data_IF_993633094124
#
_entry.id   IF_993633094124
#
_cell.length_a   1.000
_cell.length_b   1.000
_cell.length_c   1.000
_cell.angle_alpha   90.00
_cell.angle_beta   90.00
_cell.angle_gamma   90.00
#
_symmetry.space_group_name_H-M   'P 1'
#
loop_
_entity.id
_entity.type
_entity.pdbx_description
1 polymer ?
#
# COMPACT_ATOMS: atom_id res chain seq x y z
N UNK A 1 -18.09 -10.07 -6.22
CA UNK A 1 -17.23 -8.95 -5.16
C UNK A 1 -18.38 -7.99 -3.95
N UNK A 2 -19.21 -7.82 -4.74
CA UNK A 2 -20.38 -7.16 -3.67
C UNK A 2 -20.50 -8.27 -2.37
N UNK A 3 -20.83 -9.54 -2.37
CA UNK A 3 -21.30 -10.13 -1.16
C UNK A 3 -19.61 -10.95 -0.18
N UNK A 4 -18.54 -10.75 -1.24
CA UNK A 4 -17.38 -10.88 -0.51
C UNK A 4 -16.90 -9.58 0.58
N UNK A 5 -16.44 -10.61 1.94
CA UNK A 5 -16.52 -9.33 2.71
C UNK A 5 -15.12 -8.22 2.50
N UNK A 6 -14.21 -8.94 1.74
CA UNK A 6 -13.01 -8.17 1.08
C UNK A 6 -13.14 -7.34 0.06
N UNK A 7 -14.50 -7.35 -0.92
CA UNK A 7 -14.52 -6.75 -1.77
C UNK A 7 -13.75 -7.15 -2.98
N UNK A 8 -13.21 -8.42 -2.79
CA UNK A 8 -12.05 -9.20 -3.79
C UNK A 8 -12.31 -10.22 -4.26
N UNK A 9 -11.95 -10.56 -5.44
CA UNK A 9 -11.99 -12.09 -6.06
C UNK A 9 -10.78 -12.93 -5.86
N UNK A 10 -11.02 -14.19 -5.44
CA UNK A 10 -9.65 -14.96 -5.33
C UNK A 10 -9.58 -15.44 -7.29
N UNK A 11 -8.37 -16.07 -7.03
CA UNK A 11 -7.98 -16.99 -8.20
C UNK A 11 -8.18 -18.15 -7.98
N UNK A 12 -7.57 -18.43 -7.11
CA UNK A 12 -7.51 -19.60 -6.51
C UNK A 12 -8.13 -19.91 -5.03
N UNK A 13 -8.58 -20.79 -4.80
CA UNK A 13 -9.24 -20.93 -3.38
C UNK A 13 -8.54 -20.64 -1.85
N UNK A 14 -9.13 -19.49 -1.26
CA UNK A 14 -8.31 -18.71 -0.58
C UNK A 14 -6.94 -17.41 -0.72
N UNK A 15 -6.87 -17.51 -2.05
CA UNK A 15 -5.50 -16.87 -2.82
C UNK A 15 -6.55 -15.62 -3.32
N UNK A 16 -6.19 -14.49 -3.02
CA UNK A 16 -6.11 -13.18 -3.78
C UNK A 16 -5.07 -12.80 -4.38
N UNK A 17 -5.26 -11.95 -5.80
CA UNK A 17 -4.27 -11.37 -5.99
C UNK A 17 -4.15 -10.09 -6.70
N UNK A 18 -3.53 -8.98 -5.85
CA UNK A 18 -3.44 -8.10 -6.57
C UNK A 18 -3.58 -7.58 -8.23
N UNK A 19 -3.30 -7.99 -8.89
CA UNK A 19 -3.08 -8.35 -10.53
C UNK A 19 -4.42 -8.52 -10.82
N UNK A 20 -5.20 -10.09 -10.68
CA UNK A 20 -6.19 -10.55 -10.91
C UNK A 20 -7.48 -8.98 -10.51
N UNK A 21 -6.95 -8.65 -9.37
CA UNK A 21 -8.16 -7.72 -8.76
C UNK A 21 -8.41 -6.01 -9.68
N UNK A 22 -7.31 -5.76 -9.44
CA UNK A 22 -6.97 -4.44 -10.56
C UNK A 22 -7.23 -4.67 -11.76
N UNK A 23 -6.95 -5.85 -12.51
CA UNK A 23 -7.64 -6.05 -13.78
C UNK A 23 -9.00 -5.97 -14.00
N UNK A 24 -9.60 -6.34 -13.02
CA UNK A 24 -10.62 -6.42 -13.23
C UNK A 24 -11.81 -5.46 -12.79
N UNK A 25 -11.53 -4.42 -11.79
CA UNK A 25 -11.66 -3.12 -11.51
C UNK A 25 -11.68 -2.45 -12.55
N UNK A 26 -10.53 -2.27 -13.18
CA UNK A 26 -10.15 -1.62 -14.74
C UNK A 26 -11.41 -2.15 -15.90
N UNK A 27 -11.46 -3.07 -15.62
CA UNK A 27 -12.54 -3.99 -16.59
C UNK A 27 -14.12 -3.42 -15.83
N UNK A 28 -14.27 -3.03 -14.87
CA UNK A 28 -15.34 -2.48 -14.62
C UNK A 28 -15.76 -0.95 -14.64
N UNK A 29 -14.64 -0.23 -14.50
CA UNK A 29 -14.35 1.10 -14.86
C UNK A 29 -14.78 1.43 -16.75
N UNK A 30 -14.23 0.48 -17.11
CA UNK A 30 -14.06 0.35 -18.55
C UNK A 30 -15.68 0.43 -18.90
N UNK A 31 -16.43 -0.73 -18.09
CA UNK A 31 -17.62 -0.98 -18.50
C UNK A 31 -18.90 0.27 -18.06
N UNK A 32 -18.87 0.57 -17.03
CA UNK A 32 -19.49 1.82 -17.01
C UNK A 32 -19.57 2.53 -18.03
N UNK A 33 -18.31 3.60 -18.44
CA UNK A 33 -17.93 4.02 -19.46
C UNK A 33 -18.82 3.61 -20.61
N UNK A 34 -18.20 2.60 -21.13
CA UNK A 34 -18.32 2.14 -22.46
C UNK A 34 -20.25 1.27 -22.73
N UNK A 35 -20.27 0.78 -21.74
CA UNK A 35 -22.18 0.02 -21.70
C UNK A 35 -23.08 0.78 -21.11
N UNK A 36 -22.56 2.56 -20.38
CA UNK A 36 -23.35 2.58 -19.38
C UNK A 36 -23.99 1.65 -18.13
N UNK A 37 -23.19 1.50 -17.50
CA UNK A 37 -23.23 0.58 -16.50
C UNK A 37 -22.67 1.31 -15.24
N UNK A 38 -23.12 0.34 -13.50
CA UNK A 38 -22.39 1.28 -12.87
C UNK A 38 -21.84 0.68 -11.47
N UNK A 39 -21.50 -0.60 -11.89
CA UNK A 39 -20.96 -1.89 -11.56
C UNK A 39 -19.55 -1.07 -10.72
N UNK A 40 -18.45 -0.62 -11.24
CA UNK A 40 -17.32 -0.11 -10.65
C UNK A 40 -17.28 1.31 -9.93
N UNK A 41 -18.81 1.86 -10.10
CA UNK A 41 -18.64 3.34 -9.67
C UNK A 41 -19.04 2.63 -8.01
N UNK A 42 -20.14 1.42 -7.87
CA UNK A 42 -20.69 0.46 -6.79
C UNK A 42 -19.89 0.42 -5.65
N UNK A 43 -18.86 -0.20 -6.34
CA UNK A 43 -17.99 -0.71 -5.41
C UNK A 43 -16.67 -0.01 -5.42
N UNK A 44 -16.53 0.67 -5.93
CA UNK A 44 -14.98 1.76 -5.79
C UNK A 44 -14.16 2.04 -4.56
N UNK A 45 -15.23 2.53 -4.24
CA UNK A 45 -14.99 2.85 -2.62
C UNK A 45 -14.22 1.94 -1.69
N UNK A 46 -15.30 1.00 -1.46
CA UNK A 46 -15.26 -0.81 -0.96
C UNK A 46 -13.73 -0.98 -1.46
N UNK A 47 -13.34 -1.21 -2.79
CA UNK A 47 -12.28 -1.81 -3.40
C UNK A 47 -11.46 -1.00 -3.15
N UNK A 48 -10.95 0.37 -2.95
CA UNK A 48 -9.94 1.20 -2.46
C UNK A 48 -9.78 0.63 -0.71
N UNK A 49 -10.60 0.66 -0.28
CA UNK A 49 -10.69 0.73 1.36
C UNK A 49 -9.53 -0.61 1.29
N UNK A 50 -10.08 -1.99 0.28
CA UNK A 50 -9.79 -3.23 0.79
C UNK A 50 -8.07 -3.96 0.48
N UNK A 51 -7.83 -2.75 -0.85
CA UNK A 51 -6.04 -2.54 -1.41
C UNK A 51 -5.79 -2.50 -0.41
N UNK A 52 -6.07 -1.17 0.11
CA UNK A 52 -5.31 -0.56 1.34
C UNK A 52 -5.10 -1.25 2.93
N UNK A 53 -6.36 -1.81 3.19
CA UNK A 53 -6.55 -2.49 4.26
C UNK A 53 -5.77 -3.78 4.35
N UNK A 54 -6.19 -4.50 3.13
CA UNK A 54 -5.46 -5.88 3.04
C UNK A 54 -4.50 -6.72 2.07
N UNK A 55 -4.27 -5.72 1.19
CA UNK A 55 -3.18 -6.03 -0.27
C UNK A 55 -2.18 -4.83 0.44
N UNK A 56 -1.55 -3.99 1.12
CA UNK A 56 -1.18 -2.87 1.17
C UNK A 56 -0.25 -2.97 2.54
N UNK A 57 1.03 -3.09 2.76
CA UNK A 57 2.49 -3.79 3.57
C UNK A 57 2.04 -1.76 4.03
N UNK A 58 2.97 -2.00 5.50
CA UNK A 58 3.28 -1.04 6.24
C UNK A 58 4.09 -0.02 5.32
N UNK A 59 5.04 0.00 4.29
CA UNK A 59 5.45 0.56 3.29
C UNK A 59 5.00 1.42 2.81
N UNK A 60 3.15 0.44 2.33
CA UNK A 60 3.00 1.11 1.27
C UNK A 60 2.80 0.57 0.13
N UNK A 61 3.70 -0.57 0.22
CA UNK A 61 3.60 -1.13 -0.89
C UNK A 61 2.57 -2.67 -1.19
N UNK A 62 2.16 -2.29 -2.40
CA UNK A 62 1.05 -3.18 -3.03
C UNK A 62 1.35 -4.82 -2.98
N UNK A 63 0.70 -5.96 -1.98
CA UNK A 63 1.52 -7.09 -2.15
C UNK A 63 1.07 -8.02 -3.91
N UNK A 64 1.82 -8.77 -3.43
CA UNK A 64 1.60 -9.65 -4.86
C UNK A 64 0.05 -10.82 -4.71
N UNK A 65 -0.05 -11.13 -3.06
CA UNK A 65 -0.86 -12.59 -2.93
C UNK A 65 -1.75 -12.11 -1.22
N UNK A 66 -2.57 -12.01 -0.95
CA UNK A 66 -3.00 -12.13 -0.11
C UNK A 66 -3.64 -13.22 0.22
N UNK A 67 -3.34 -13.78 1.55
CA UNK A 67 -4.50 -15.27 1.79
C UNK A 67 -5.39 -14.97 2.98
N UNK A 68 -6.51 -15.70 3.02
CA UNK A 68 -7.30 -15.73 4.31
C UNK A 68 -6.61 -16.10 5.32
N UNK A 69 -5.53 -17.06 5.28
CA UNK A 69 -4.90 -17.55 6.38
C UNK A 69 -3.92 -16.30 7.01
N UNK A 70 -4.02 -16.03 8.18
CA UNK A 70 -3.02 -14.82 8.89
C UNK A 70 -1.59 -14.97 8.27
N UNK A 71 -1.04 -16.56 8.52
CA UNK A 71 0.33 -17.03 8.81
C UNK A 71 0.71 -16.89 6.89
N UNK A 72 -0.03 -16.55 6.15
CA UNK A 72 0.95 -16.79 4.77
C UNK A 72 0.59 -15.60 4.01
N UNK A 73 1.31 -14.54 4.27
CA UNK A 73 1.72 -13.74 3.26
C UNK A 73 3.32 -14.10 2.77
N UNK A 74 3.45 -14.00 2.17
CA UNK A 74 4.66 -15.26 1.32
C UNK A 74 5.63 -14.18 0.99
N UNK A 75 6.38 -13.76 2.35
CA UNK A 75 7.32 -12.51 2.33
C UNK A 75 8.63 -13.02 0.93
N UNK A 76 8.98 -12.14 0.16
CA UNK A 76 9.77 -12.13 -0.93
C UNK A 76 9.40 -12.66 -2.59
N UNK A 77 7.80 -12.48 -2.39
CA UNK A 77 7.46 -12.96 -3.93
C UNK A 77 7.13 -11.23 -4.51
N UNK A 78 6.59 -10.73 -3.52
CA UNK A 78 7.03 -9.01 -4.21
C UNK A 78 8.18 -8.22 -4.15
N UNK A 79 8.11 -7.55 -5.49
CA UNK A 79 9.64 -7.09 -5.92
C UNK A 79 9.15 -6.33 -7.08
N UNK A 80 10.07 -5.02 -7.62
CA UNK A 80 9.80 -3.86 -8.23
C UNK A 80 9.54 -4.16 -9.66
N UNK A 81 9.29 -5.18 -10.17
CA UNK A 81 8.37 -5.96 -11.11
C UNK A 81 6.95 -5.85 -11.03
N UNK A 82 6.32 -6.10 -9.83
CA UNK A 82 4.62 -6.16 -9.67
C UNK A 82 4.72 -5.33 -8.97
N UNK A 83 5.34 -4.34 -8.29
CA UNK A 83 5.52 -2.94 -8.13
C UNK A 83 4.40 -2.06 -9.05
N UNK A 84 5.98 -2.41 -10.47
CA UNK A 84 5.78 -1.68 -11.84
C UNK A 84 4.06 -1.55 -12.34
N UNK A 85 3.66 -3.10 -12.17
CA UNK A 85 2.64 -3.92 -12.83
C UNK A 85 1.24 -2.80 -12.16
N UNK A 86 1.33 -3.31 -11.04
CA UNK A 86 0.32 -2.73 -10.01
C UNK A 86 0.17 -1.24 -10.00
N UNK A 87 1.11 -0.23 -9.97
CA UNK A 87 1.40 1.12 -10.43
C UNK A 87 0.61 1.53 -12.07
N UNK A 88 0.61 1.11 -12.81
CA UNK A 88 0.17 0.68 -14.21
C UNK A 88 -1.19 0.47 -14.14
N UNK A 89 -1.60 -0.60 -14.02
CA UNK A 89 -3.16 -0.53 -13.34
C UNK A 89 -4.07 -0.09 -12.62
N UNK A 90 -3.08 0.54 -11.93
CA UNK A 90 -4.03 1.41 -10.24
C UNK A 90 -3.97 2.93 -11.79
N UNK A 91 -3.11 3.53 -12.62
CA UNK A 91 -3.98 4.20 -13.56
C UNK A 91 -4.97 4.50 -14.03
N UNK A 92 -5.79 3.62 -14.45
CA UNK A 92 -6.54 3.30 -14.81
C UNK A 92 -8.66 3.71 -14.10
N UNK A 93 -7.92 4.00 -13.06
CA UNK A 93 -9.12 4.06 -11.79
C UNK A 93 -8.57 4.78 -10.42
N UNK A 94 -7.22 4.50 -9.89
CA UNK A 94 -6.48 5.13 -8.91
C UNK A 94 -5.16 5.92 -9.06
N UNK A 95 -5.12 7.00 -9.61
CA UNK A 95 -4.34 7.82 -10.19
C UNK A 95 -3.07 7.95 -9.04
N UNK A 96 -3.95 8.61 -7.80
CA UNK A 96 -3.27 8.60 -6.83
C UNK A 96 -2.22 7.96 -6.57
N UNK A 97 -3.07 6.37 -6.03
CA UNK A 97 -2.28 5.39 -5.81
C UNK A 97 -1.36 4.58 -6.65
N UNK A 98 -1.70 5.37 -7.98
CA UNK A 98 -0.54 4.78 -9.11
C UNK A 98 0.93 5.69 -9.00
N UNK A 99 0.85 6.91 -8.63
CA UNK A 99 1.48 7.86 -8.20
C UNK A 99 2.31 8.01 -7.56
N UNK A 100 1.42 7.44 -6.23
CA UNK A 100 2.50 6.67 -4.59
C UNK A 100 3.24 5.44 -4.75
N UNK A 101 2.65 4.05 -5.91
CA UNK A 101 3.41 3.19 -5.85
C UNK A 101 4.87 3.67 -6.88
N UNK A 102 4.33 4.73 -8.03
CA UNK A 102 5.68 5.47 -8.49
C UNK A 102 6.77 5.99 -8.16
N UNK A 103 6.39 6.32 -6.98
CA UNK A 103 7.43 7.10 -6.07
C UNK A 103 8.19 6.51 -5.60
N UNK A 104 7.08 5.85 -4.58
CA UNK A 104 7.96 4.59 -4.04
C UNK A 104 9.22 3.95 -4.74
N UNK A 105 8.76 3.48 -5.96
CA UNK A 105 9.76 2.52 -7.36
C UNK A 105 11.25 3.32 -7.63
N UNK A 106 10.52 4.88 -7.56
CA UNK A 106 11.66 5.27 -7.98
C UNK A 106 13.01 5.96 -6.99
N UNK A 107 11.99 6.29 -5.70
CA UNK A 107 13.17 6.63 -4.86
C UNK A 107 13.93 5.64 -4.33
N UNK A 108 13.24 4.54 -3.96
CA UNK A 108 13.57 3.54 -2.99
C UNK A 108 14.27 2.42 -3.89
N UNK A 109 14.31 1.78 -5.11
CA UNK A 109 14.53 1.26 -5.77
C UNK A 109 15.48 0.89 -7.23
N UNK A 110 15.16 2.32 -7.21
CA UNK A 110 16.00 3.05 -8.77
C UNK A 110 17.01 3.68 -8.11
N UNK A 111 18.18 2.93 -8.83
CA UNK A 111 19.84 3.85 -8.34
C UNK A 111 20.46 3.69 -10.11
N UNK A 112 21.14 4.90 -10.46
CA UNK A 112 21.85 4.67 -10.94
C UNK A 112 23.21 4.78 -10.91
N UNK A 113 24.36 3.76 -11.29
CA UNK A 113 25.58 3.34 -10.79
C UNK A 113 26.27 5.07 -11.84
N UNK A 114 27.76 5.01 -11.33
CA UNK A 114 28.98 6.04 -11.87
C UNK A 114 28.65 6.09 -13.45
N UNK A 115 28.16 5.19 -14.30
CA UNK A 115 28.14 4.56 -15.23
C UNK A 115 27.29 5.45 -15.67
N UNK A 116 26.00 5.88 -15.50
CA UNK A 116 24.94 6.18 -15.55
C UNK A 116 23.92 5.29 -16.04
N UNK A 117 24.56 3.85 -15.24
CA UNK A 117 23.69 2.65 -15.76
C UNK A 117 22.15 2.64 -14.72
N UNK A 118 20.91 1.89 -15.12
CA UNK A 118 20.15 2.02 -13.63
C UNK A 118 20.55 1.04 -13.13
N UNK A 119 20.43 0.82 -12.02
CA UNK A 119 20.36 -0.63 -11.17
C UNK A 119 19.26 -0.27 -10.51
N UNK A 120 18.95 -2.00 -10.47
CA UNK A 120 17.60 -1.98 -9.31
C UNK A 120 17.56 -2.87 -8.33
N UNK A 121 17.65 -2.38 -7.04
CA UNK A 121 17.45 -2.75 -6.11
C UNK A 121 17.18 -3.55 -5.47
N UNK A 122 17.23 -4.57 -4.38
CA UNK A 122 15.57 -5.46 -3.85
C UNK A 122 14.90 -6.63 -4.71
N UNK A 123 15.79 -6.79 -5.97
CA UNK A 123 15.35 -8.14 -6.69
C UNK A 123 15.30 -9.49 -5.98
N UNK A 124 13.80 -9.23 -5.34
CA UNK A 124 13.96 -10.65 -4.35
C UNK A 124 13.13 -11.80 -5.44
N UNK A 125 12.71 -12.87 -5.51
CA UNK A 125 12.36 -13.72 -5.57
C UNK A 125 11.56 -14.29 -7.52
N UNK A 126 10.66 -13.64 -7.60
CA UNK A 126 10.05 -14.07 -8.87
C UNK A 126 10.47 -12.77 -9.56
N UNK A 127 10.72 -11.33 -9.15
CA UNK A 127 11.34 -10.20 -9.71
C UNK A 127 12.58 -10.59 -10.53
N UNK A 128 13.38 -11.49 -10.57
CA UNK A 128 14.67 -11.68 -11.08
C UNK A 128 14.67 -13.14 -12.30
N UNK A 129 13.42 -13.39 -12.29
CA UNK A 129 13.16 -14.34 -13.50
C UNK A 129 12.41 -14.11 -14.74
N UNK A 130 12.80 -14.19 -15.44
CA UNK A 130 12.58 -13.36 -16.92
C UNK A 130 10.94 -14.75 -17.31
N UNK A 131 9.92 -14.08 -17.56
CA UNK A 131 8.99 -15.60 -17.68
C UNK A 131 9.02 -16.14 -19.40
N UNK A 132 9.91 -15.16 -19.81
CA UNK A 132 10.04 -15.85 -21.47
C UNK A 132 10.73 -17.15 -21.18
N UNK A 133 11.73 -17.02 -20.29
CA UNK A 133 12.55 -18.50 -20.38
C UNK A 133 13.01 -18.95 -19.63
N UNK A 134 12.26 -18.55 -18.11
CA UNK A 134 12.33 -18.85 -16.87
C UNK A 134 13.67 -19.00 -16.42
N UNK A 135 14.51 -18.20 -16.53
CA UNK A 135 15.81 -17.92 -16.23
C UNK A 135 16.43 -16.43 -15.15
N UNK A 136 17.20 -16.68 -14.06
CA UNK A 136 17.30 -15.49 -13.71
C UNK A 136 17.66 -14.16 -14.73
N UNK A 137 16.88 -12.98 -14.57
CA UNK A 137 17.16 -12.53 -15.58
C UNK A 137 16.30 -10.77 -15.05
N UNK A 138 16.91 -9.55 -15.84
CA UNK A 138 15.82 -8.47 -15.24
C UNK A 138 15.56 -7.96 -16.73
N UNK A 139 15.56 -8.90 -17.64
CA UNK A 139 14.89 -8.17 -18.89
C UNK A 139 13.68 -7.44 -18.92
N UNK A 140 12.24 -7.84 -18.10
CA UNK A 140 11.46 -7.43 -17.88
C UNK A 140 11.68 -6.15 -17.02
N UNK A 141 12.12 -5.85 -16.31
CA UNK A 141 11.96 -4.45 -15.51
C UNK A 141 12.77 -3.57 -16.16
N UNK A 142 13.90 -3.64 -17.48
CA UNK A 142 14.30 -3.33 -18.34
C UNK A 142 12.88 -2.53 -19.40
N UNK A 143 12.06 -3.26 -19.54
CA UNK A 143 10.31 -2.67 -20.16
C UNK A 143 9.56 -2.18 -18.80
N UNK A 144 9.49 -2.46 -18.14
CA UNK A 144 7.98 -2.16 -17.22
C UNK A 144 7.96 -1.23 -16.30
N UNK A 145 9.88 -0.28 -16.27
CA UNK A 145 9.78 0.74 -15.35
C UNK A 145 9.57 1.55 -16.34
N UNK A 146 10.42 1.94 -17.47
CA UNK A 146 10.36 2.70 -18.39
C UNK A 146 8.72 2.80 -18.67
N UNK A 147 7.97 2.01 -19.09
CA UNK A 147 6.36 1.51 -19.29
C UNK A 147 5.70 2.09 -17.80
N UNK A 148 6.32 2.29 -16.61
CA UNK A 148 5.60 2.69 -15.45
C UNK A 148 5.46 3.95 -15.22
N UNK A 149 7.07 4.56 -15.63
CA UNK A 149 7.48 5.86 -15.66
C UNK A 149 6.48 6.77 -16.38
N UNK A 150 6.25 6.27 -17.95
CA UNK A 150 5.35 7.02 -18.56
C UNK A 150 3.71 7.03 -18.34
N UNK A 151 3.56 5.76 -18.07
CA UNK A 151 1.85 5.65 -17.32
C UNK A 151 1.87 6.36 -15.94
N UNK A 152 2.70 6.50 -14.88
CA UNK A 152 2.68 7.46 -13.72
C UNK A 152 2.99 8.68 -14.18
N UNK A 153 3.63 9.49 -15.25
CA UNK A 153 3.75 10.57 -14.99
C UNK A 153 2.95 11.37 -16.70
N UNK A 154 2.11 10.09 -17.67
CA UNK A 154 1.41 11.06 -18.13
C UNK A 154 0.04 11.14 -18.52
N UNK A 155 -0.78 12.43 -18.63
CA UNK A 155 -0.28 14.05 -18.37
C UNK A 155 -1.14 14.43 -16.87
N UNK A 156 -0.13 14.19 -15.68
CA UNK A 156 -0.43 14.56 -14.87
C UNK A 156 0.36 15.82 -14.49
N UNK A 157 -0.99 16.74 -15.27
CA UNK A 157 -0.16 18.37 -15.23
C UNK A 157 -1.66 18.47 -13.77
N UNK A 158 -2.33 17.46 -13.47
CA UNK A 158 -3.31 17.77 -12.57
C UNK A 158 -3.09 16.79 -11.02
N UNK A 159 -2.68 15.66 -10.97
CA UNK A 159 -2.34 14.88 -9.87
C UNK A 159 -0.91 15.06 -9.41
N UNK A 160 -0.19 15.61 -9.23
CA UNK A 160 0.97 15.73 -8.16
C UNK A 160 0.72 14.63 -7.21
N UNK A 161 1.73 14.20 -6.82
CA UNK A 161 1.64 13.56 -5.32
C UNK A 161 2.07 14.37 -4.81
N UNK A 162 0.84 15.12 -4.25
CA UNK A 162 1.70 16.23 -2.85
C UNK A 162 2.99 15.59 -2.16
N UNK A 163 4.29 16.21 -2.02
CA UNK A 163 5.03 15.79 -1.22
C UNK A 163 4.30 15.82 0.33
N UNK A 164 3.30 15.69 0.25
CA UNK A 164 2.34 15.23 1.58
C UNK A 164 2.47 13.71 1.85
N UNK A 165 2.94 12.52 0.75
CA UNK A 165 3.01 11.60 0.90
C UNK A 165 4.42 11.11 1.80
N UNK A 166 5.27 12.00 1.61
CA UNK A 166 6.55 11.62 2.14
C UNK A 166 6.51 11.99 3.24
N UNK A 167 5.94 13.15 3.63
CA UNK A 167 5.29 14.25 5.08
C UNK A 167 4.47 13.48 5.71
N UNK A 168 3.79 12.37 5.51
CA UNK A 168 2.56 12.25 6.03
C UNK A 168 2.78 11.07 7.15
N UNK A 169 1.98 11.00 8.21
CA UNK A 169 2.32 10.63 9.78
C UNK A 169 2.53 9.08 9.45
N UNK A 170 3.29 8.47 10.15
CA UNK A 170 4.00 7.11 9.68
C UNK A 170 4.20 6.54 10.97
N UNK A 171 3.31 5.62 11.13
CA UNK A 171 3.49 4.05 12.28
C UNK A 171 5.09 3.71 12.17
N UNK A 172 5.79 4.28 12.85
CA UNK A 172 7.22 4.02 13.32
C UNK A 172 7.89 3.42 14.14
N UNK A 173 6.82 2.91 15.37
CA UNK A 173 7.45 1.87 16.30
C UNK A 173 6.16 1.23 16.38
N UNK A 174 6.35 -0.13 16.23
CA UNK A 174 5.25 -1.26 16.51
C UNK A 174 5.98 -2.84 17.14
N UNK A 175 6.56 -3.27 18.38
CA UNK A 175 7.36 -4.30 18.76
C UNK A 175 6.47 -5.67 18.07
N UNK A 176 7.70 -5.61 17.39
CA UNK A 176 7.52 -7.46 16.83
C UNK A 176 8.12 -8.34 17.96
N UNK A 177 7.26 -9.40 17.77
CA UNK A 177 6.35 -10.33 17.22
C UNK A 177 4.78 -9.67 18.48
N UNK A 178 5.08 -8.70 19.44
CA UNK A 178 4.10 -8.19 20.27
C UNK A 178 2.62 -7.63 19.27
N UNK A 179 3.11 -7.09 18.06
CA UNK A 179 1.84 -6.08 18.00
C UNK A 179 2.41 -6.20 16.21
N UNK A 180 1.38 -7.12 15.53
CA UNK A 180 1.11 -7.45 14.20
C UNK A 180 0.47 -5.75 13.24
N UNK A 181 1.22 -5.48 12.24
CA UNK A 181 0.71 -4.54 11.76
C UNK A 181 0.10 -4.99 10.21
N UNK A 182 -1.35 -5.18 10.30
CA UNK A 182 -1.91 -5.46 9.00
C UNK A 182 -2.16 -4.37 7.82
N UNK A 183 -2.17 -3.00 8.67
CA UNK A 183 -2.51 -1.71 7.76
C UNK A 183 -2.01 -0.89 8.43
N UNK A 184 -1.08 0.18 7.50
CA UNK A 184 -0.88 1.37 7.77
C UNK A 184 -0.86 3.00 6.77
N UNK A 185 -1.87 3.18 6.73
CA UNK A 185 -1.86 3.73 5.61
C UNK A 185 -2.33 5.33 5.85
N UNK A 186 -1.83 6.19 5.09
CA UNK A 186 -2.37 7.90 5.41
C UNK A 186 -3.43 8.08 4.40
N UNK A 187 -4.51 8.80 5.40
CA UNK A 187 -5.35 9.57 4.35
C UNK A 187 -5.53 11.12 4.47
N UNK A 188 -5.95 11.78 3.17
CA UNK A 188 -5.29 13.10 2.86
C UNK A 188 -4.11 13.63 3.17
N UNK A 189 -3.09 12.87 3.98
CA UNK A 189 -1.65 13.11 3.87
C UNK A 189 -1.92 13.62 5.75
N UNK A 190 -2.55 13.97 6.56
CA UNK A 190 -2.61 14.39 7.29
C UNK A 190 -3.20 13.64 8.68
N UNK A 191 -4.00 12.06 8.02
CA UNK A 191 -4.54 11.50 8.97
C UNK A 191 -3.78 9.53 8.75
N UNK A 192 -3.76 8.81 9.66
CA UNK A 192 -3.28 7.18 9.44
C UNK A 192 -4.30 6.52 10.23
N UNK A 193 -4.52 5.54 9.20
CA UNK A 193 -5.96 4.63 9.37
C UNK A 193 -4.52 3.18 9.56
N UNK A 194 -4.82 2.42 10.97
CA UNK A 194 -4.36 1.32 11.13
C UNK A 194 -5.00 0.26 11.37
N UNK A 195 -4.42 -0.48 10.94
CA UNK A 195 -5.01 -1.97 11.60
C UNK A 195 -4.07 -3.13 12.01
N UNK A 196 -4.29 -3.32 13.51
CA UNK A 196 -3.31 -4.26 14.28
C UNK A 196 -4.19 -5.47 14.63
N UNK A 197 -3.11 -6.03 14.98
CA UNK A 197 -3.05 -7.38 15.81
C UNK A 197 -2.09 -7.70 17.19
N UNK A 198 -2.58 -8.15 17.92
CA UNK A 198 -1.82 -8.77 18.99
C UNK A 198 -1.44 -10.18 18.51
N UNK A 199 0.26 -10.20 19.02
CA UNK A 199 1.19 -11.79 18.28
C UNK A 199 0.76 -12.70 19.46
N UNK A 200 0.47 -12.82 20.47
CA UNK A 200 -0.38 -13.98 21.83
C UNK A 200 -1.64 -13.61 22.20
N UNK A 201 -1.54 -12.52 23.16
CA UNK A 201 -2.37 -12.22 24.31
C UNK A 201 -2.81 -10.71 23.62
N UNK A 202 -3.97 -10.20 23.86
CA UNK A 202 -4.68 -9.12 24.19
C UNK A 202 -4.00 -8.47 25.28
N UNK A 203 -3.70 -6.84 25.03
CA UNK A 203 -3.12 -5.84 26.14
C UNK A 203 -2.94 -4.24 25.67
N UNK A 204 -1.86 -4.13 26.92
CA UNK A 204 -1.76 -2.74 26.02
C UNK A 204 -0.25 -2.80 25.62
N UNK A 205 -0.40 -1.88 24.66
CA UNK A 205 1.10 -1.69 23.67
C UNK A 205 1.36 -0.24 23.27
N UNK A 206 3.04 -0.18 23.47
CA UNK A 206 3.24 0.85 22.86
C UNK A 206 3.43 0.96 21.90
N UNK A 207 2.54 2.23 20.73
CA UNK A 207 3.30 2.44 19.33
C UNK A 207 3.54 3.80 19.28
N UNK A 208 4.79 3.79 18.13
CA UNK A 208 5.09 5.22 17.68
C UNK A 208 4.88 5.43 16.63
N UNK A 209 4.54 7.01 16.66
CA UNK A 209 4.45 7.84 15.39
C UNK A 209 5.27 8.78 15.11
N UNK A 210 5.75 8.74 13.85
CA UNK A 210 6.64 9.49 13.19
C UNK A 210 6.26 10.58 12.07
N UNK A 211 6.93 11.74 11.55
CA UNK A 211 6.38 12.13 10.66
C UNK A 211 5.06 13.27 10.62
N UNK A 212 4.90 13.34 12.21
CA UNK A 212 3.99 14.31 13.16
C UNK A 212 3.86 15.56 12.34
N UNK A 213 3.26 16.41 12.62
CA UNK A 213 3.10 17.80 12.63
C UNK A 213 3.49 18.52 14.11
N UNK A 214 4.96 19.37 14.26
CA UNK A 214 5.57 19.17 15.74
C UNK A 214 4.58 20.18 16.06
N UNK A 215 4.69 19.73 17.73
CA UNK A 215 3.54 20.32 18.50
C UNK A 215 1.89 20.34 18.58
N UNK A 216 1.76 19.41 17.64
CA UNK A 216 0.52 19.55 17.46
C UNK A 216 -0.28 18.09 17.80
N UNK A 217 -1.35 18.10 18.52
CA UNK A 217 -2.38 17.22 19.20
C UNK A 217 -2.82 16.53 18.25
N UNK A 218 -2.53 15.06 18.21
CA UNK A 218 -2.99 14.01 17.63
C UNK A 218 -4.24 12.79 18.50
N UNK A 219 -5.35 12.57 18.37
CA UNK A 219 -6.62 11.81 18.26
C UNK A 219 -6.61 10.47 17.97
N UNK A 220 -6.21 9.55 18.60
CA UNK A 220 -6.75 8.05 18.26
C UNK A 220 -8.34 7.64 18.38
N UNK A 221 -8.77 7.09 17.45
CA UNK A 221 -10.26 6.78 17.61
C UNK A 221 -10.74 5.76 18.75
N UNK A 222 -9.67 5.30 19.13
CA UNK A 222 -9.82 4.45 20.53
C UNK A 222 -9.99 5.67 22.03
N UNK A 223 -9.70 6.36 21.70
CA UNK A 223 -9.99 7.44 22.43
C UNK A 223 -8.56 8.27 23.59
N UNK A 224 -7.57 7.18 23.09
CA UNK A 224 -6.14 8.42 23.49
C UNK A 224 -5.88 9.29 22.52
N UNK A 225 -4.98 10.11 22.99
CA UNK A 225 -4.69 10.96 22.64
C UNK A 225 -2.73 11.25 22.70
N UNK A 226 -2.41 11.55 22.26
CA UNK A 226 -0.85 12.26 22.39
C UNK A 226 -0.64 13.82 21.37
N UNK A 227 0.78 14.74 22.06
CA UNK A 227 1.18 15.68 21.12
C UNK A 227 2.60 15.12 20.62
N UNK A 228 3.08 15.65 19.07
CA UNK A 228 3.73 15.57 18.90
C UNK A 228 4.89 16.45 19.44
N UNK A 229 6.16 16.00 19.38
CA UNK A 229 7.53 15.99 19.79
C UNK A 229 7.96 17.89 18.65
N UNK A 230 8.48 18.14 18.90
CA UNK A 230 9.61 18.92 18.12
C UNK A 230 10.01 18.09 16.59
N UNK A 231 10.63 17.35 16.90
CA UNK A 231 11.03 16.54 16.18
C UNK A 231 9.95 15.35 15.20
N UNK A 232 8.80 16.03 15.38
CA UNK A 232 7.25 15.50 14.75
C UNK A 232 6.93 13.90 15.56
N UNK A 233 7.39 13.33 16.39
CA UNK A 233 7.50 11.95 16.99
C UNK A 233 6.38 11.96 18.13
N UNK A 234 5.29 11.21 18.47
CA UNK A 234 4.21 10.57 19.22
C UNK A 234 4.22 9.22 19.57
N UNK A 235 4.11 9.21 21.03
CA UNK A 235 4.27 7.86 21.55
C UNK A 235 2.76 7.30 22.41
N UNK A 236 1.89 6.46 21.79
CA UNK A 236 0.45 6.31 22.34
C UNK A 236 0.43 5.02 22.94
N UNK A 237 0.45 4.65 24.23
CA UNK A 237 -0.27 3.11 24.89
C UNK A 237 -1.64 2.90 24.36
N UNK A 238 -1.74 1.71 23.25
CA UNK A 238 -3.14 1.46 22.96
C UNK A 238 -3.33 -0.05 23.01
N UNK A 239 -4.71 -0.65 23.23
CA UNK A 239 -5.28 -1.70 23.70
C UNK A 239 -5.60 -1.99 22.50
N UNK A 240 -4.77 -3.59 22.27
CA UNK A 240 -4.90 -4.18 21.23
C UNK A 240 -5.39 -5.64 21.36
N UNK A 241 -6.80 -6.08 20.45
CA UNK A 241 -7.12 -7.38 20.74
C UNK A 241 -8.05 -8.10 20.04
N UNK A 242 -7.55 -8.86 18.87
CA UNK A 242 -7.67 -9.21 17.89
C UNK A 242 -7.62 -8.40 16.73
N UNK A 243 -8.27 -8.22 15.79
CA UNK A 243 -8.36 -6.58 14.94
C UNK A 243 -9.03 -5.72 15.58
N UNK A 244 -7.57 -4.88 15.75
CA UNK A 244 -8.62 -3.59 15.88
C UNK A 244 -7.94 -2.78 14.67
N UNK A 245 -9.20 -1.54 14.72
CA UNK A 245 -8.53 -0.75 13.73
C UNK A 245 -8.26 0.75 14.68
N UNK A 246 -7.37 1.71 14.21
CA UNK A 246 -7.20 2.48 14.78
C UNK A 246 -7.30 3.48 13.91
N UNK A 247 -7.65 4.84 13.77
CA UNK A 247 -7.36 6.19 12.87
C UNK A 247 -6.89 7.25 14.04
N UNK A 248 -5.99 7.51 13.15
CA UNK A 248 -5.20 8.79 14.29
C UNK A 248 -5.73 9.80 13.02
N UNK A 249 -5.58 11.14 14.16
CA UNK A 249 -5.67 12.45 12.96
C UNK A 249 -5.49 13.67 14.47
N UNK A 250 -4.94 14.49 13.58
CA UNK A 250 -4.94 16.10 14.31
C UNK A 250 -6.23 16.50 15.19
N UNK A 251 -5.96 17.45 16.49
CA UNK A 251 -7.15 17.80 16.56
C UNK A 251 -7.16 19.27 16.10
N UNK A 252 -7.93 19.64 15.88
CA UNK A 252 -8.50 20.99 15.34
C UNK A 252 -8.22 21.86 16.49
#
# INVERSE_FOLDING_TARGET
>A
MTDNPYCLCPCEPNYMYSLCNLTGMAGLVMSDRILGRDFGSKICNRFERSLGGEFTDCDGRILLIHSKFPDLTLPGLCGTLIDCINAMLLTAYLPRLAHGNWAIIRNEFLKYDDNGQLEVKELKGTSKIDPNNYRAGESPLRAFIPATAAYATWPTRLFTVSDGALQSPLLEDAKFPDVLVAKAYSIGGEQLDLVLYNGKEPGVFRLGFDRLTPNKEYKLSTGQSAVASEAGKAYVEVNISGRTQIVLQPVN
#
